data_IF_026089312834
#
_entry.id   IF_026089312834
#
_cell.length_a   1.000
_cell.length_b   1.000
_cell.length_c   1.000
_cell.angle_alpha   90.00
_cell.angle_beta   90.00
_cell.angle_gamma   90.00
#
_symmetry.space_group_name_H-M   'P 1'
#
loop_
_entity.id
_entity.type
_entity.pdbx_description
1 polymer ?
#
# COMPACT_ATOMS: atom_id res chain seq x y z
N UNK A 1 17.53 -4.31 -6.69
CA UNK A 1 17.64 -3.89 -8.35
C UNK A 1 18.94 -2.82 -7.99
N UNK A 2 19.41 -2.83 -9.02
CA UNK A 2 20.80 -1.55 -9.15
C UNK A 2 20.66 -1.02 -10.17
N UNK A 3 21.43 0.09 -10.24
CA UNK A 3 21.28 1.06 -12.19
C UNK A 3 22.54 0.52 -12.70
N UNK A 4 23.07 -0.04 -13.46
CA UNK A 4 23.72 -0.50 -14.47
C UNK A 4 24.10 0.11 -15.82
N UNK A 5 24.98 0.28 -16.16
CA UNK A 5 25.87 0.63 -17.60
C UNK A 5 25.08 -0.19 -18.28
N UNK A 6 24.46 -0.17 -19.56
CA UNK A 6 24.24 -0.30 -20.58
C UNK A 6 25.43 0.16 -22.07
N UNK A 7 25.56 -0.89 -22.56
CA UNK A 7 26.27 -0.47 -23.66
C UNK A 7 24.99 -1.26 -24.78
N UNK A 8 24.60 -0.23 -25.96
CA UNK A 8 23.66 -0.70 -26.73
C UNK A 8 23.55 -1.23 -28.00
N UNK A 9 25.29 -1.01 -28.47
CA UNK A 9 26.10 -1.33 -29.48
C UNK A 9 26.44 -3.06 -29.33
N UNK A 10 26.92 -3.42 -28.20
CA UNK A 10 27.45 -5.03 -27.61
C UNK A 10 25.75 -5.57 -27.17
N UNK A 11 24.84 -5.02 -26.70
CA UNK A 11 23.86 -5.13 -26.01
C UNK A 11 24.03 -6.02 -24.82
N UNK A 12 25.10 -5.45 -24.30
CA UNK A 12 25.55 -5.87 -22.25
C UNK A 12 25.31 -5.27 -21.86
N UNK A 13 24.88 -5.56 -20.15
CA UNK A 13 24.93 -4.60 -19.41
C UNK A 13 26.61 -4.65 -18.66
N UNK A 14 26.73 -3.49 -18.13
CA UNK A 14 28.16 -2.97 -18.05
C UNK A 14 28.67 -3.52 -16.72
N UNK A 15 29.46 -2.09 -16.37
CA UNK A 15 29.66 -1.52 -14.38
C UNK A 15 28.16 -1.50 -13.91
N UNK A 16 28.51 -2.02 -12.65
CA UNK A 16 27.23 -1.63 -11.57
C UNK A 16 27.51 -0.33 -11.09
N UNK A 17 26.60 1.06 -11.32
CA UNK A 17 27.05 2.08 -11.22
C UNK A 17 26.41 1.86 -9.49
N UNK A 18 25.41 2.07 -9.00
CA UNK A 18 24.68 1.94 -8.00
C UNK A 18 23.66 1.00 -7.18
N UNK A 19 23.82 0.65 -5.71
CA UNK A 19 22.83 -0.59 -5.62
C UNK A 19 22.56 0.37 -4.17
N UNK A 20 21.48 -0.37 -3.75
CA UNK A 20 21.11 -0.28 -1.96
C UNK A 20 20.94 -1.84 -1.44
N UNK A 21 21.44 -2.21 -0.37
CA UNK A 21 21.16 -3.92 0.10
C UNK A 21 20.14 -4.09 0.59
N UNK A 22 18.89 -3.08 1.07
CA UNK A 22 17.57 -3.33 1.08
C UNK A 22 16.16 -2.97 0.14
N UNK A 23 16.53 -1.74 -0.87
CA UNK A 23 15.73 -1.43 -1.75
C UNK A 23 15.97 -1.11 -3.08
N UNK A 24 15.09 -1.79 -3.91
CA UNK A 24 15.35 -1.38 -5.26
C UNK A 24 16.19 0.29 -6.07
N UNK A 25 17.00 0.10 -6.34
CA UNK A 25 17.31 1.63 -7.10
C UNK A 25 16.14 2.18 -8.17
N UNK A 26 15.58 3.18 -7.53
CA UNK A 26 14.60 3.75 -8.59
C UNK A 26 13.31 3.10 -9.06
N UNK A 27 12.67 2.24 -7.53
CA UNK A 27 11.35 1.93 -7.89
C UNK A 27 10.15 2.67 -7.55
N UNK A 28 9.43 3.42 -8.53
CA UNK A 28 8.77 4.03 -7.89
C UNK A 28 7.53 3.39 -7.19
N UNK A 29 6.66 3.90 -6.20
CA UNK A 29 5.80 3.18 -5.70
C UNK A 29 4.55 2.68 -5.85
N UNK A 30 4.49 3.07 -7.65
CA UNK A 30 3.33 2.33 -8.05
C UNK A 30 3.89 1.41 -9.51
N UNK A 31 4.84 1.20 -9.07
CA UNK A 31 5.15 -0.16 -10.19
C UNK A 31 5.36 0.91 -11.82
N UNK A 32 5.58 2.30 -11.61
CA UNK A 32 5.39 2.61 -12.75
C UNK A 32 6.91 3.51 -13.05
N UNK A 33 7.51 3.71 -14.10
CA UNK A 33 8.63 4.13 -14.52
C UNK A 33 9.75 4.74 -13.38
N UNK A 34 10.65 4.55 -12.98
CA UNK A 34 11.46 5.12 -12.00
C UNK A 34 12.66 5.55 -12.91
N UNK A 35 12.96 6.94 -12.49
CA UNK A 35 14.33 7.62 -12.85
C UNK A 35 14.85 7.50 -11.43
N UNK A 36 15.64 6.49 -10.97
CA UNK A 36 15.96 6.49 -9.59
C UNK A 36 17.66 7.19 -10.29
N UNK A 37 17.38 7.79 -11.09
CA UNK A 37 18.56 8.10 -12.02
C UNK A 37 18.92 9.94 -11.79
N UNK A 38 19.09 10.43 -11.06
CA UNK A 38 18.93 12.17 -11.02
C UNK A 38 20.45 12.99 -12.14
N UNK A 39 19.52 13.95 -13.26
CA UNK A 39 20.56 13.97 -14.29
C UNK A 39 20.35 15.51 -14.11
N UNK A 40 21.41 16.78 -14.31
CA UNK A 40 21.70 17.94 -14.10
C UNK A 40 20.73 18.40 -15.32
N UNK A 41 20.02 19.45 -15.52
CA UNK A 41 19.11 19.52 -16.59
C UNK A 41 20.09 20.27 -17.84
N UNK A 42 21.21 20.84 -17.34
CA UNK A 42 21.89 21.22 -18.83
C UNK A 42 23.06 20.48 -19.15
N UNK A 43 23.23 19.51 -19.09
CA UNK A 43 24.24 18.75 -19.97
C UNK A 43 23.82 17.11 -19.36
N UNK A 44 22.79 17.06 -18.99
CA UNK A 44 22.45 15.25 -18.23
C UNK A 44 23.48 14.73 -17.98
N UNK A 45 24.51 14.97 -17.61
CA UNK A 45 25.58 14.44 -16.36
C UNK A 45 24.14 14.03 -14.98
N UNK A 46 25.02 12.37 -14.67
CA UNK A 46 24.14 11.94 -13.13
C UNK A 46 24.69 12.90 -12.15
N UNK A 47 24.08 13.50 -11.53
CA UNK A 47 24.35 13.98 -10.21
C UNK A 47 23.54 13.24 -8.94
N UNK A 48 22.84 12.39 -8.95
CA UNK A 48 22.50 11.45 -7.75
C UNK A 48 21.77 10.18 -8.38
N UNK A 49 21.39 9.47 -7.20
CA UNK A 49 20.12 8.65 -7.20
C UNK A 49 19.19 8.63 -5.77
N UNK A 50 17.84 8.67 -6.63
CA UNK A 50 17.04 8.11 -5.69
C UNK A 50 16.42 6.82 -4.91
N UNK A 51 16.79 6.45 -3.80
CA UNK A 51 16.14 5.41 -3.27
C UNK A 51 14.80 5.57 -2.95
N UNK A 52 13.85 4.46 -3.26
CA UNK A 52 13.12 4.49 -2.89
C UNK A 52 12.22 3.62 -1.47
N UNK A 53 12.82 3.90 -0.18
CA UNK A 53 13.14 3.31 0.44
C UNK A 53 12.07 3.45 1.62
N UNK A 54 11.76 2.65 3.01
CA UNK A 54 10.60 2.93 3.75
C UNK A 54 10.55 4.51 4.14
N UNK A 55 11.59 5.24 4.13
CA UNK A 55 11.49 6.75 4.13
C UNK A 55 12.58 7.26 2.63
N UNK A 56 11.76 7.94 2.11
CA UNK A 56 12.38 8.51 0.81
C UNK A 56 14.28 9.01 0.80
N UNK A 57 15.09 8.85 0.12
CA UNK A 57 16.67 9.12 0.23
C UNK A 57 17.10 9.50 -0.44
N UNK A 58 17.91 10.42 -1.05
CA UNK A 58 18.66 10.86 -1.99
C UNK A 58 20.06 10.83 -1.58
N UNK A 59 20.72 9.84 -2.81
CA UNK A 59 22.35 9.86 -2.51
C UNK A 59 22.73 10.57 -3.55
N UNK A 60 23.47 11.96 -3.79
CA UNK A 60 23.55 12.71 -4.28
C UNK A 60 25.60 12.38 -4.45
N UNK A 61 26.18 12.62 -5.86
CA UNK A 61 27.56 11.94 -6.11
C UNK A 61 27.97 13.72 -6.05
N UNK A 62 27.05 14.59 -6.69
CA UNK A 62 27.54 16.00 -7.11
C UNK A 62 27.77 16.66 -5.70
N UNK A 63 28.99 17.32 -5.29
CA UNK A 63 28.87 18.34 -4.32
C UNK A 63 28.18 19.14 -4.15
N UNK A 64 27.94 20.19 -5.49
CA UNK A 64 27.20 21.20 -5.23
C UNK A 64 25.48 20.30 -4.56
N UNK A 65 25.13 19.67 -5.50
CA UNK A 65 23.53 19.14 -4.84
C UNK A 65 24.02 18.24 -3.77
N UNK A 66 24.37 18.07 -3.20
CA UNK A 66 24.48 17.73 -1.55
C UNK A 66 24.62 18.56 -0.96
N UNK A 67 25.72 19.97 -0.93
CA UNK A 67 25.34 21.36 -0.25
C UNK A 67 23.84 21.38 -0.58
N UNK A 68 23.20 22.06 -1.48
CA UNK A 68 21.84 22.66 -1.71
C UNK A 68 21.04 21.70 -0.83
N UNK A 69 21.24 20.25 -1.13
CA UNK A 69 20.40 19.13 -0.16
C UNK A 69 20.38 19.74 1.40
N UNK A 70 21.81 20.19 1.75
CA UNK A 70 22.10 20.06 3.03
C UNK A 70 21.73 21.50 3.76
N UNK A 71 21.18 22.38 3.25
CA UNK A 71 20.94 23.83 3.14
C UNK A 71 19.35 23.41 3.51
N UNK A 72 18.83 23.05 2.52
CA UNK A 72 17.26 22.93 2.44
C UNK A 72 17.10 22.10 3.43
N UNK A 73 17.74 20.84 3.93
CA UNK A 73 17.27 20.55 5.17
C UNK A 73 17.45 20.88 5.96
N UNK A 74 18.49 21.70 6.73
CA UNK A 74 18.77 22.68 8.23
C UNK A 74 17.85 23.84 7.95
N UNK A 75 17.01 24.58 6.95
CA UNK A 75 15.73 25.11 6.95
C UNK A 75 14.52 24.45 6.96
N UNK A 76 14.31 23.62 6.30
CA UNK A 76 13.26 22.82 6.31
C UNK A 76 13.18 21.30 7.37
N UNK A 77 13.31 21.52 8.50
CA UNK A 77 13.79 20.58 9.16
C UNK A 77 12.64 19.48 9.44
N UNK A 78 12.90 17.87 10.16
CA UNK A 78 11.95 17.31 10.21
C UNK A 78 10.88 16.92 9.00
N UNK A 79 11.46 17.22 7.70
CA UNK A 79 10.78 16.70 6.34
C UNK A 79 11.71 16.38 5.69
N UNK A 80 10.99 15.54 4.62
CA UNK A 80 11.54 15.11 3.39
C UNK A 80 11.52 16.39 2.12
N UNK A 81 12.73 16.42 1.86
CA UNK A 81 12.70 17.67 0.97
C UNK A 81 13.60 17.37 -0.22
N UNK A 82 13.07 17.28 -1.50
CA UNK A 82 12.64 16.67 -2.77
C UNK A 82 12.96 17.79 -3.18
N UNK A 83 13.93 18.10 -4.39
CA UNK A 83 14.01 19.10 -4.96
C UNK A 83 14.54 18.79 -6.81
N UNK A 84 14.36 20.11 -7.57
CA UNK A 84 14.48 19.72 -9.20
C UNK A 84 14.64 21.16 -9.21
N UNK A 85 16.05 21.51 -10.38
CA UNK A 85 15.75 22.21 -11.00
C UNK A 85 15.67 23.02 -12.14
N UNK A 86 14.86 23.97 -12.07
CA UNK A 86 14.18 25.05 -13.38
C UNK A 86 15.20 24.45 -14.69
N UNK A 87 14.56 24.52 -15.65
CA UNK A 87 14.76 23.85 -16.92
C UNK A 87 16.15 25.73 -17.43
N UNK A 88 15.71 26.85 -16.62
CA UNK A 88 16.58 27.58 -17.03
C UNK A 88 18.07 27.28 -15.84
N UNK A 89 17.81 27.05 -15.14
CA UNK A 89 18.62 26.80 -14.23
C UNK A 89 18.86 27.72 -12.78
N UNK A 90 18.52 28.19 -12.50
CA UNK A 90 18.10 29.97 -11.87
C UNK A 90 17.61 29.45 -10.26
N UNK A 91 16.59 28.93 -10.67
CA UNK A 91 16.05 28.24 -9.12
C UNK A 91 15.74 26.87 -9.24
N UNK A 92 15.33 26.43 -7.96
CA UNK A 92 14.70 25.22 -7.38
C UNK A 92 13.04 24.94 -7.38
N UNK A 93 12.52 24.45 -7.86
CA UNK A 93 11.17 23.68 -6.98
C UNK A 93 11.25 22.38 -5.79
N UNK A 94 11.44 22.87 -4.50
CA UNK A 94 11.15 22.17 -3.78
C UNK A 94 10.24 21.46 -3.32
N UNK A 95 9.90 20.30 -3.31
CA UNK A 95 8.62 19.48 -2.41
C UNK A 95 8.87 18.82 -0.96
N UNK A 96 8.45 19.34 -0.05
CA UNK A 96 8.82 19.05 1.43
C UNK A 96 7.86 18.66 2.20
N UNK A 97 8.18 17.11 2.60
CA UNK A 97 6.77 16.75 3.13
C UNK A 97 7.40 16.04 4.41
N UNK A 98 6.66 15.49 5.15
CA UNK A 98 6.62 14.44 6.37
C UNK A 98 5.42 13.61 6.09
N UNK A 99 5.33 12.31 7.00
CA UNK A 99 4.17 11.19 7.26
C UNK A 99 2.82 12.50 8.67
N UNK A 100 3.64 13.60 9.24
CA UNK A 100 2.90 14.37 9.76
C UNK A 100 2.69 15.59 9.06
N UNK A 101 3.08 15.99 8.34
CA UNK A 101 3.07 16.97 7.48
C UNK A 101 2.55 17.01 5.91
N UNK A 102 1.49 17.39 5.36
CA UNK A 102 1.59 17.42 4.33
C UNK A 102 2.11 17.80 2.97
N UNK A 103 2.38 17.92 1.73
CA UNK A 103 3.48 18.66 0.57
C UNK A 103 3.27 20.04 0.72
N UNK A 104 4.44 20.76 0.73
CA UNK A 104 4.22 21.68 0.66
C UNK A 104 5.59 22.47 -0.62
N UNK A 105 5.41 23.12 -1.39
CA UNK A 105 6.41 23.19 -2.57
C UNK A 105 6.85 24.79 -2.21
N UNK A 106 7.80 24.70 -2.69
CA UNK A 106 9.02 25.85 -2.72
C UNK A 106 9.79 25.91 -3.69
N UNK A 107 9.75 27.75 -4.48
CA UNK A 107 10.80 28.21 -5.36
C UNK A 107 11.84 28.64 -4.86
N UNK A 108 13.28 28.10 -4.62
CA UNK A 108 14.23 28.25 -4.05
C UNK A 108 14.97 29.10 -4.90
N UNK A 109 15.60 30.52 -5.28
CA UNK A 109 16.17 31.29 -5.70
C UNK A 109 17.84 31.09 -5.16
N UNK A 110 18.80 30.52 -5.62
CA UNK A 110 20.23 30.50 -5.30
C UNK A 110 20.93 31.80 -5.50
N UNK A 111 20.49 32.46 -6.66
CA UNK A 111 21.52 34.14 -6.26
C UNK A 111 20.79 34.61 -5.36
N UNK A 112 19.46 34.88 -4.91
CA UNK A 112 19.00 35.50 -3.69
C UNK A 112 18.96 35.13 -2.42
N UNK A 113 19.33 34.15 -2.51
CA UNK A 113 18.80 32.86 -0.96
C UNK A 113 17.98 32.84 -0.20
N UNK A 114 16.79 33.56 -1.00
CA UNK A 114 15.05 32.96 -0.71
C UNK A 114 14.23 31.59 -1.03
N UNK A 115 13.47 31.60 -0.40
CA UNK A 115 13.30 30.46 -0.55
C UNK A 115 11.52 30.95 0.00
N UNK A 116 10.51 31.11 -1.33
CA UNK A 116 9.09 31.64 -1.24
C UNK A 116 8.37 30.08 -1.28
N UNK A 117 7.14 30.02 -0.07
CA UNK A 117 5.94 28.78 -0.58
C UNK A 117 5.33 29.68 -1.55
N UNK A 118 5.26 28.53 -2.68
CA UNK A 118 4.33 28.86 -3.75
C UNK A 118 2.87 28.09 -3.60
N UNK A 119 2.87 26.90 -2.91
CA UNK A 119 1.88 26.19 -2.65
C UNK A 119 1.90 25.13 -1.19
N UNK A 120 0.79 25.00 -1.01
CA UNK A 120 0.33 23.69 0.20
C UNK A 120 -0.62 22.81 0.04
N UNK A 121 -0.41 21.90 0.08
CA UNK A 121 -1.75 20.62 0.09
C UNK A 121 -2.44 20.86 1.52
N UNK A 122 -3.67 20.48 1.53
CA UNK A 122 -3.64 20.26 2.81
C UNK A 122 -3.45 20.93 3.94
N UNK A 123 -3.21 22.44 4.12
CA UNK A 123 -2.46 22.75 4.85
C UNK A 123 -3.10 22.92 6.51
N UNK A 124 -3.95 22.58 6.70
CA UNK A 124 -5.18 22.52 8.08
C UNK A 124 -4.96 21.19 8.48
N UNK A 125 -3.80 19.90 8.10
CA UNK A 125 -3.71 18.74 8.41
C UNK A 125 -2.20 18.85 9.51
N UNK A 126 -1.46 19.71 8.90
CA UNK A 126 0.02 20.14 9.69
C UNK A 126 -0.15 19.71 10.93
N UNK A 127 0.92 18.96 11.33
CA UNK A 127 0.73 18.42 12.98
C UNK A 127 -0.36 17.74 13.75
N UNK A 128 -0.89 17.73 12.62
CA UNK A 128 -2.68 16.74 13.36
C UNK A 128 -2.59 15.47 12.71
N UNK A 129 -1.75 15.01 11.99
CA UNK A 129 -1.70 13.64 11.76
C UNK A 129 -0.57 12.43 12.47
N UNK A 130 -1.20 11.60 12.44
CA UNK A 130 -0.74 10.76 13.18
C UNK A 130 0.84 9.77 12.86
N UNK A 131 1.84 9.70 13.66
CA UNK A 131 3.32 9.11 13.51
C UNK A 131 3.19 8.12 12.25
N UNK A 132 3.45 7.76 11.51
CA UNK A 132 3.77 7.41 10.69
C UNK A 132 5.51 5.97 10.90
N UNK A 133 5.05 4.96 11.53
CA UNK A 133 6.44 3.74 11.44
C UNK A 133 6.72 2.94 11.26
N UNK A 134 7.96 2.80 10.34
CA UNK A 134 8.47 1.77 9.29
C UNK A 134 9.03 0.63 10.22
N UNK A 135 8.99 -0.38 9.88
CA UNK A 135 9.11 -1.51 10.64
C UNK A 135 9.64 -2.54 9.52
N UNK A 136 10.51 -3.76 9.80
CA UNK A 136 10.61 -4.84 9.35
C UNK A 136 10.43 -5.75 9.97
N UNK A 137 9.84 -7.06 9.57
CA UNK A 137 9.48 -8.15 10.19
C UNK A 137 10.51 -9.29 9.05
N UNK A 138 10.20 -10.97 9.72
CA UNK A 138 10.60 -12.07 8.90
C UNK A 138 9.38 -12.83 9.03
N UNK A 139 8.86 -13.08 7.52
CA UNK A 139 7.97 -13.84 7.35
C UNK A 139 8.21 -15.09 7.50
N UNK A 140 7.87 -16.30 8.29
CA UNK A 140 7.68 -17.64 8.76
C UNK A 140 8.84 -18.89 7.73
N UNK A 141 9.07 -18.24 7.09
CA UNK A 141 9.63 -18.95 5.89
C UNK A 141 11.18 -18.01 5.40
N UNK A 142 11.75 -16.89 6.72
CA UNK A 142 12.51 -16.50 6.63
C UNK A 142 12.67 -15.37 6.04
N UNK A 143 11.81 -14.70 5.54
CA UNK A 143 11.52 -13.97 4.09
C UNK A 143 11.66 -12.32 4.96
N UNK A 144 12.54 -11.54 4.77
CA UNK A 144 12.35 -10.21 5.18
C UNK A 144 11.74 -9.36 4.60
N UNK A 145 10.58 -8.70 5.24
CA UNK A 145 9.93 -8.02 4.96
C UNK A 145 9.35 -6.87 5.26
N UNK A 146 8.87 -5.68 4.82
CA UNK A 146 8.67 -4.39 5.61
C UNK A 146 7.56 -4.00 5.74
N UNK A 147 7.11 -2.58 6.44
CA UNK A 147 5.37 -2.07 6.54
C UNK A 147 5.59 -0.97 7.28
N UNK A 148 4.72 -0.35 7.24
CA UNK A 148 4.38 0.75 8.17
C UNK A 148 3.01 0.67 9.17
N UNK A 149 3.50 1.40 10.26
CA UNK A 149 2.24 1.07 11.41
C UNK A 149 2.16 2.60 11.95
N UNK A 150 0.96 2.55 12.47
CA UNK A 150 0.53 3.94 13.08
C UNK A 150 -0.57 3.22 14.83
N UNK A 151 -0.16 4.41 15.55
CA UNK A 151 -0.61 3.87 16.57
C UNK A 151 -1.68 5.59 17.15
N UNK A 152 -2.39 5.30 17.88
CA UNK A 152 -3.53 6.84 18.62
C UNK A 152 -2.63 7.80 18.91
N UNK A 153 -3.02 8.77 18.58
CA UNK A 153 -2.12 10.21 19.02
C UNK A 153 -2.05 9.79 21.10
N UNK A 154 -0.89 10.17 21.34
CA UNK A 154 -0.19 9.84 22.61
C UNK A 154 -0.27 8.50 23.34
N UNK A 155 -0.34 7.48 22.74
CA UNK A 155 0.32 6.12 22.98
C UNK A 155 1.63 6.23 23.55
N UNK A 156 1.54 5.11 24.94
CA UNK A 156 2.12 5.28 25.54
C UNK A 156 2.95 3.63 25.82
N UNK A 157 4.20 3.86 26.02
CA UNK A 157 4.69 1.56 25.84
C UNK A 157 3.79 1.44 27.32
N UNK A 158 3.77 0.36 26.35
CA UNK A 158 2.29 -1.03 27.37
C UNK A 158 1.21 -0.66 27.14
N UNK A 159 0.61 0.40 26.32
CA UNK A 159 -0.58 0.42 25.86
C UNK A 159 -1.04 -0.47 24.91
N UNK A 160 -2.17 -1.24 24.86
CA UNK A 160 -2.63 -2.07 24.12
C UNK A 160 -3.76 -1.19 23.53
N UNK A 161 -4.05 -1.62 21.71
CA UNK A 161 -5.32 -0.80 21.25
C UNK A 161 -5.88 -2.19 20.26
N UNK A 162 -7.31 -1.78 20.15
CA UNK A 162 -7.64 -2.56 19.15
C UNK A 162 -6.98 -1.96 17.64
N UNK A 163 -6.74 -3.30 16.97
CA UNK A 163 -5.95 -3.44 15.47
C UNK A 163 -6.23 -3.46 14.74
N UNK A 164 -5.81 -3.01 13.53
CA UNK A 164 -6.57 -3.39 12.16
C UNK A 164 -5.36 -4.02 11.10
N UNK A 165 -5.49 -4.70 10.64
CA UNK A 165 -4.27 -5.16 10.03
C UNK A 165 -4.58 -4.70 8.50
N UNK A 166 -4.06 -3.82 7.55
CA UNK A 166 -4.43 -2.99 6.99
C UNK A 166 -3.81 -3.47 5.44
N UNK A 167 -4.46 -4.38 4.55
CA UNK A 167 -3.73 -5.08 3.26
C UNK A 167 -4.36 -4.03 2.25
N UNK A 168 -3.34 -3.60 1.33
CA UNK A 168 -3.13 -3.07 0.11
C UNK A 168 -3.38 -4.00 -1.03
N UNK A 169 -3.79 -3.06 -2.08
CA UNK A 169 -3.89 -3.97 -2.68
C UNK A 169 -2.79 -3.90 -4.22
N UNK A 170 -3.44 -4.32 -5.17
CA UNK A 170 -2.55 -4.92 -6.22
C UNK A 170 -2.97 -6.66 -6.77
N UNK A 171 -1.94 -7.22 -6.52
CA UNK A 171 -0.92 -7.76 -5.18
C UNK A 171 0.52 -7.06 -5.81
N UNK A 172 0.79 -7.10 -6.79
CA UNK A 172 2.28 -6.66 -7.23
C UNK A 172 2.59 -4.97 -7.47
N UNK A 173 1.75 -4.47 -6.68
CA UNK A 173 1.76 -2.94 -6.70
C UNK A 173 2.48 -2.25 -5.37
N UNK A 174 3.14 -1.01 -5.03
CA UNK A 174 3.33 -0.28 -3.99
C UNK A 174 2.84 0.09 -3.87
N UNK A 175 1.28 0.29 -2.98
CA UNK A 175 0.19 1.15 -3.10
C UNK A 175 0.41 2.14 -2.01
N UNK A 176 1.36 1.74 -0.43
CA UNK A 176 1.78 2.79 0.29
C UNK A 176 3.42 3.08 0.53
N UNK A 177 3.53 4.49 0.58
CA UNK A 177 4.71 4.89 0.93
C UNK A 177 4.72 5.83 1.86
N UNK A 178 6.09 6.67 1.95
CA UNK A 178 6.31 7.78 3.58
C UNK A 178 5.46 8.84 3.14
N UNK A 179 4.76 9.33 4.06
CA UNK A 179 3.44 10.02 3.94
C UNK A 179 2.21 10.15 3.18
N UNK A 180 1.68 9.26 2.13
CA UNK A 180 1.54 9.14 0.77
C UNK A 180 0.73 7.65 1.15
N UNK A 181 -0.06 7.00 0.36
CA UNK A 181 -0.81 5.96 -0.17
C UNK A 181 -2.80 5.86 0.42
N UNK A 182 -3.46 5.00 -0.30
CA UNK A 182 -4.67 4.31 0.14
C UNK A 182 -4.50 4.20 1.72
N UNK A 183 -3.49 3.34 1.64
CA UNK A 183 -3.86 2.49 3.35
C UNK A 183 -3.23 3.84 4.22
N UNK A 184 -1.90 4.62 4.20
CA UNK A 184 -1.56 5.49 4.61
C UNK A 184 -2.77 6.38 5.43
N UNK A 185 -3.69 6.49 4.14
CA UNK A 185 -4.93 7.39 4.28
C UNK A 185 -5.70 6.70 5.33
N UNK A 186 -6.33 6.22 4.78
CA UNK A 186 -7.11 4.94 6.18
C UNK A 186 -6.49 4.92 7.59
N UNK A 187 -5.11 4.35 7.77
CA UNK A 187 -4.83 4.37 8.65
C UNK A 187 -4.48 5.44 9.73
N UNK A 188 -4.38 6.68 8.69
CA UNK A 188 -4.51 8.09 9.43
C UNK A 188 -6.21 8.27 10.23
N UNK A 189 -6.73 8.12 9.15
CA UNK A 189 -8.15 8.02 9.83
C UNK A 189 -8.86 7.16 11.14
N UNK A 190 -8.27 6.08 10.72
CA UNK A 190 -8.12 4.89 12.04
C UNK A 190 -7.92 5.60 13.30
N UNK A 191 -5.97 5.56 13.24
CA UNK A 191 -5.38 5.88 14.25
C UNK A 191 -5.88 7.13 14.79
N UNK A 192 -6.47 8.35 14.41
CA UNK A 192 -7.35 9.33 14.84
C UNK A 192 -8.67 8.43 15.84
N UNK A 193 -8.82 7.88 15.50
CA UNK A 193 -9.54 6.93 16.13
C UNK A 193 -10.07 5.69 17.46
N UNK A 194 -8.58 5.72 17.62
CA UNK A 194 -8.05 4.93 18.93
C UNK A 194 -7.50 3.54 18.25
N UNK A 195 -7.60 3.40 17.28
CA UNK A 195 -7.02 1.50 16.18
C UNK A 195 -5.50 2.01 15.85
N UNK A 196 -5.26 1.31 16.42
CA UNK A 196 -3.45 0.91 16.05
C UNK A 196 -3.96 0.43 14.04
N UNK A 197 -2.68 0.83 13.58
CA UNK A 197 -2.86 0.17 12.05
C UNK A 197 -1.43 -0.55 11.38
N UNK A 198 -1.85 -1.80 11.20
CA UNK A 198 -0.98 -2.08 10.62
C UNK A 198 -0.68 -2.56 8.93
N UNK A 199 0.19 -2.29 8.13
CA UNK A 199 0.07 -2.02 7.02
C UNK A 199 1.41 -2.65 6.21
N UNK A 200 1.41 -4.30 6.07
CA UNK A 200 2.20 -5.03 5.54
C UNK A 200 2.75 -4.70 4.18
N UNK A 201 4.30 -4.19 3.57
CA UNK A 201 4.52 -4.69 2.24
C UNK A 201 4.71 -6.09 2.12
N UNK A 202 4.04 -7.12 1.95
CA UNK A 202 3.94 -8.45 1.42
C UNK A 202 5.07 -9.10 0.81
N UNK A 203 5.07 -10.15 0.17
CA UNK A 203 5.97 -10.57 -0.82
C UNK A 203 4.83 -10.40 -2.10
N UNK A 204 5.88 -10.30 -2.73
CA UNK A 204 5.69 -9.42 -4.37
C UNK A 204 5.59 -7.80 -4.44
N UNK A 205 5.06 -7.33 -3.23
CA UNK A 205 5.19 -5.74 -3.20
C UNK A 205 6.89 -5.19 -4.25
N UNK A 206 6.68 -4.38 -4.99
CA UNK A 206 7.82 -3.96 -5.67
C UNK A 206 8.87 -2.86 -5.02
N UNK A 207 9.64 -3.03 -4.75
CA UNK A 207 10.94 -1.79 -4.22
C UNK A 207 11.73 -2.22 -3.41
N UNK A 208 11.60 -3.57 -2.90
CA UNK A 208 12.28 -4.32 -1.82
C UNK A 208 13.21 -5.38 -2.07
N UNK A 209 13.44 -5.06 -3.16
CA UNK A 209 14.28 -6.41 -3.93
C UNK A 209 13.67 -7.25 -4.62
N UNK A 210 14.31 -7.86 -5.44
CA UNK A 210 13.85 -8.59 -6.11
C UNK A 210 13.66 -10.02 -5.45
N UNK A 211 14.44 -10.78 -4.91
CA UNK A 211 14.04 -11.81 -3.88
C UNK A 211 12.54 -11.79 -2.95
N UNK A 212 12.46 -10.77 -2.37
CA UNK A 212 11.11 -10.40 -1.95
C UNK A 212 9.93 -10.32 -3.15
N UNK A 213 9.75 -9.48 -4.10
CA UNK A 213 9.02 -9.38 -5.49
C UNK A 213 8.75 -10.53 -6.00
N UNK A 214 9.71 -11.74 -6.68
CA UNK A 214 9.46 -12.53 -6.81
C UNK A 214 9.38 -14.03 -6.36
N UNK A 215 9.63 -14.06 -5.21
CA UNK A 215 9.01 -14.81 -4.15
C UNK A 215 7.27 -14.92 -4.43
N UNK A 216 6.48 -14.28 -4.27
CA UNK A 216 5.39 -13.80 -4.32
C UNK A 216 4.32 -14.88 -5.58
N UNK A 217 5.54 -14.70 -6.67
CA UNK A 217 4.97 -15.80 -7.85
C UNK A 217 4.29 -16.82 -7.44
N UNK A 218 3.02 -17.29 -8.01
CA UNK A 218 2.72 -18.76 -7.26
C UNK A 218 2.15 -19.16 -6.29
N UNK A 219 2.01 -17.82 -5.46
CA UNK A 219 1.70 -18.04 -3.98
C UNK A 219 0.46 -17.23 -3.52
N UNK A 220 -0.07 -16.81 -4.74
CA UNK A 220 -1.79 -16.01 -4.41
C UNK A 220 -2.38 -17.00 -3.46
N UNK A 221 -3.46 -16.95 -2.21
CA UNK A 221 -4.03 -17.65 -1.61
C UNK A 221 -3.18 -18.33 -0.51
N UNK A 222 -1.66 -18.20 -0.46
CA UNK A 222 -1.03 -19.36 0.31
C UNK A 222 0.00 -18.63 1.11
N UNK A 223 1.20 -18.44 0.72
CA UNK A 223 2.49 -17.63 1.58
C UNK A 223 2.16 -15.83 1.31
N UNK A 224 1.70 -15.32 0.55
CA UNK A 224 0.77 -13.91 0.58
C UNK A 224 -0.18 -13.94 1.95
N UNK A 225 -0.70 -14.94 2.68
CA UNK A 225 -1.73 -14.50 3.20
C UNK A 225 -0.83 -14.65 4.46
N UNK A 226 0.66 -16.09 4.80
CA UNK A 226 0.93 -16.17 5.86
C UNK A 226 1.95 -14.81 5.89
N UNK A 227 1.75 -13.75 5.55
CA UNK A 227 2.52 -12.99 5.64
C UNK A 227 2.21 -11.88 6.25
N UNK A 228 0.73 -11.95 5.88
CA UNK A 228 -0.30 -10.92 6.60
C UNK A 228 -0.82 -11.56 7.69
N UNK A 229 -0.15 -12.60 8.83
CA UNK A 229 -0.47 -13.41 9.70
C UNK A 229 0.95 -12.96 10.78
N UNK A 230 1.96 -13.32 9.82
CA UNK A 230 2.79 -12.97 10.37
C UNK A 230 3.30 -11.50 10.79
N UNK A 231 2.69 -10.80 10.08
CA UNK A 231 2.90 -9.31 10.47
C UNK A 231 2.12 -9.07 11.68
N UNK A 232 0.84 -9.45 11.76
CA UNK A 232 -0.09 -9.18 12.78
C UNK A 232 0.75 -10.23 13.87
N UNK A 233 1.82 -10.95 14.04
CA UNK A 233 2.57 -11.94 14.70
C UNK A 233 3.23 -10.72 15.36
N UNK A 234 3.89 -10.37 14.48
CA UNK A 234 4.93 -9.59 14.93
C UNK A 234 4.77 -8.12 15.95
N UNK A 235 3.30 -7.92 15.29
CA UNK A 235 3.10 -6.46 15.94
C UNK A 235 2.65 -6.55 17.62
N UNK A 236 2.41 -8.12 17.56
CA UNK A 236 1.57 -8.22 18.60
C UNK A 236 2.63 -8.77 19.58
N UNK A 237 3.79 -9.00 19.00
CA UNK A 237 5.21 -9.20 19.45
C UNK A 237 5.69 -7.78 20.27
N UNK A 238 5.79 -6.95 19.87
CA UNK A 238 6.19 -5.15 19.84
C UNK A 238 4.93 -4.82 20.70
N UNK A 239 3.78 -5.63 21.42
CA UNK A 239 3.08 -5.19 22.57
C UNK A 239 1.77 -4.02 22.75
N UNK A 240 1.89 -3.86 21.69
CA UNK A 240 1.01 -3.07 21.31
C UNK A 240 -0.69 -3.03 20.80
N UNK A 241 -0.49 -4.30 20.39
CA UNK A 241 -1.50 -5.08 19.70
C UNK A 241 -2.92 -5.74 21.36
N UNK A 242 -3.83 -5.38 21.04
CA UNK A 242 -4.75 -6.30 21.57
C UNK A 242 -5.50 -7.29 20.83
N UNK A 243 -4.87 -8.42 21.16
CA UNK A 243 -4.63 -9.68 20.42
C UNK A 243 -6.17 -10.33 20.33
N UNK A 244 -7.07 -9.57 21.40
CA UNK A 244 -8.71 -10.45 21.45
C UNK A 244 -9.33 -9.24 20.54
N UNK A 245 -8.55 -8.09 20.07
CA UNK A 245 -9.48 -6.90 19.49
C UNK A 245 -8.33 -6.75 18.13
N UNK A 246 -8.80 -7.60 17.08
CA UNK A 246 -8.58 -7.57 15.89
C UNK A 246 -9.63 -8.01 14.87
N UNK A 247 -9.05 -6.64 13.46
CA UNK A 247 -10.04 -6.85 11.94
C UNK A 247 -8.61 -6.60 10.90
N UNK A 248 -9.17 -7.11 9.92
CA UNK A 248 -8.12 -7.16 8.95
C UNK A 248 -9.26 -6.33 7.74
N UNK A 249 -8.50 -5.86 6.89
CA UNK A 249 -9.40 -4.75 5.67
C UNK A 249 -8.55 -4.52 4.62
N UNK A 250 -8.98 -4.27 3.83
CA UNK A 250 -8.24 -3.93 2.36
C UNK A 250 -9.45 -3.38 1.36
N UNK A 251 -8.75 -3.24 0.05
CA UNK A 251 -10.03 -3.19 -1.23
C UNK A 251 -8.91 -4.07 -1.73
N UNK A 252 -9.51 -4.48 -3.41
CA UNK A 252 -9.08 -5.00 -4.24
C UNK A 252 -8.18 -6.44 -3.97
N UNK A 253 -6.90 -6.57 -4.25
CA UNK A 253 -6.44 -7.85 -3.36
C UNK A 253 -7.06 -7.87 -1.97
N UNK A 254 -6.41 -6.48 -1.13
CA UNK A 254 -6.95 -6.76 0.17
C UNK A 254 -8.36 -6.87 0.40
N UNK A 255 -8.61 -6.61 -0.33
CA UNK A 255 -10.29 -7.23 0.06
C UNK A 255 -10.99 -8.40 -0.05
N UNK A 256 -9.95 -9.53 -1.15
CA UNK A 256 -9.84 -10.39 -1.20
C UNK A 256 -9.02 -11.20 -0.08
N UNK A 257 -7.99 -10.55 -0.10
CA UNK A 257 -7.48 -11.19 1.86
C UNK A 257 -7.75 -11.44 2.71
N UNK A 258 -8.40 -10.02 2.90
CA UNK A 258 -9.98 -9.95 4.16
C UNK A 258 -10.49 -10.59 4.42
N UNK A 259 -11.05 -11.45 3.33
CA UNK A 259 -12.30 -12.52 2.95
C UNK A 259 -11.61 -14.00 3.33
N UNK A 260 -10.42 -13.94 2.69
CA UNK A 260 -10.08 -15.00 2.66
C UNK A 260 -9.26 -15.76 3.52
N UNK A 261 -8.90 -14.67 4.79
CA UNK A 261 -8.52 -14.91 6.07
C UNK A 261 -8.99 -15.36 6.89
N UNK A 262 -10.51 -14.95 7.04
CA UNK A 262 -11.40 -15.10 7.69
C UNK A 262 -11.52 -16.72 7.44
N UNK A 263 -11.77 -16.91 5.88
CA UNK A 263 -11.77 -18.14 6.00
C UNK A 263 -10.62 -19.17 6.15
N UNK A 264 -9.13 -19.26 6.26
CA UNK A 264 -8.47 -19.46 6.72
C UNK A 264 -7.61 -19.62 8.23
N UNK A 265 -7.92 -18.52 9.03
CA UNK A 265 -7.54 -18.19 9.92
C UNK A 265 -8.55 -18.11 10.98
N UNK A 266 -9.54 -18.81 11.01
CA UNK A 266 -11.00 -18.38 11.69
C UNK A 266 -10.35 -18.29 13.58
N UNK A 267 -10.86 -17.07 13.94
CA UNK A 267 -10.39 -16.77 15.40
C UNK A 267 -9.13 -15.52 15.28
N UNK A 268 -8.54 -15.97 14.53
CA UNK A 268 -7.55 -14.95 14.47
C UNK A 268 -7.92 -13.40 14.18
N UNK A 269 -8.75 -13.16 13.36
CA UNK A 269 -9.97 -11.63 13.18
C UNK A 269 -11.14 -11.72 13.55
N UNK A 270 -11.67 -11.11 14.61
CA UNK A 270 -13.03 -11.14 14.48
C UNK A 270 -13.80 -10.29 13.44
N UNK A 271 -13.43 -9.49 12.48
CA UNK A 271 -13.81 -8.55 11.28
C UNK A 271 -13.02 -8.72 9.75
N UNK A 272 -13.86 -8.35 8.99
CA UNK A 272 -12.94 -8.35 8.03
C UNK A 272 -14.11 -6.76 7.43
N UNK A 273 -12.99 -6.09 6.71
CA UNK A 273 -13.63 -5.06 5.77
C UNK A 273 -12.72 -5.37 4.28
N UNK A 274 -13.91 -5.36 3.68
CA UNK A 274 -13.55 -6.24 2.64
C UNK A 274 -14.13 -5.30 0.81
N UNK A 275 -13.45 -4.59 0.63
CA UNK A 275 -13.72 -3.83 -0.77
C UNK A 275 -13.53 -3.87 -1.45
N UNK A 276 -14.09 -4.12 -3.12
CA UNK A 276 -13.91 -3.96 -4.18
C UNK A 276 -12.88 -5.62 -4.45
N UNK A 277 -13.67 -6.57 -3.97
CA UNK A 277 -12.63 -7.59 -3.89
C UNK A 277 -12.79 -8.56 -5.01
N UNK A 278 -11.98 -9.35 -5.53
CA UNK A 278 -11.77 -10.41 -6.63
C UNK A 278 -12.36 -11.51 -6.04
N UNK A 279 -13.57 -12.08 -5.93
CA UNK A 279 -14.13 -13.19 -4.73
C UNK A 279 -14.12 -14.64 -5.33
N UNK A 280 -13.81 -14.70 -6.61
CA UNK A 280 -13.91 -15.66 -8.12
C UNK A 280 -12.86 -15.45 -8.91
N UNK A 281 -11.63 -15.81 -8.61
CA UNK A 281 -10.19 -15.83 -9.59
C UNK A 281 -10.36 -16.39 -10.99
N UNK A 282 -11.10 -17.63 -11.63
CA UNK A 282 -11.69 -18.01 -13.01
C UNK A 282 -12.45 -16.95 -13.20
N UNK A 283 -13.91 -16.13 -12.85
CA UNK A 283 -14.54 -15.33 -13.36
C UNK A 283 -13.70 -13.93 -13.35
N UNK A 284 -12.72 -13.38 -12.57
CA UNK A 284 -12.06 -12.06 -12.05
C UNK A 284 -11.23 -12.20 -13.57
N UNK A 285 -10.55 -13.50 -14.20
CA UNK A 285 -9.79 -13.22 -15.29
C UNK A 285 -10.20 -13.97 -17.02
N UNK A 286 -11.57 -14.55 -17.02
CA UNK A 286 -12.65 -14.81 -18.23
C UNK A 286 -13.32 -13.54 -18.32
N UNK A 287 -14.10 -13.05 -17.49
CA UNK A 287 -14.91 -12.28 -17.81
C UNK A 287 -14.95 -11.04 -18.87
N UNK A 288 -15.62 -10.92 -19.82
CA UNK A 288 -15.72 -9.50 -20.40
C UNK A 288 -15.98 -8.52 -19.84
N UNK A 289 -16.97 -8.54 -18.62
CA UNK A 289 -17.38 -7.65 -18.13
C UNK A 289 -16.38 -6.35 -17.82
N UNK A 290 -14.91 -6.93 -16.69
CA UNK A 290 -13.63 -6.44 -16.31
C UNK A 290 -12.95 -6.02 -17.44
N UNK A 291 -11.77 -5.38 -17.12
CA UNK A 291 -10.94 -4.96 -18.19
C UNK A 291 -9.46 -6.23 -18.02
N UNK A 292 -9.57 -6.44 -16.57
CA UNK A 292 -8.23 -7.79 -17.02
C UNK A 292 -8.10 -8.93 -17.45
N UNK A 293 -9.69 -9.56 -17.96
CA UNK A 293 -9.20 -10.49 -18.89
C UNK A 293 -9.29 -9.98 -20.68
N UNK A 294 -9.39 -8.50 -21.02
CA UNK A 294 -9.22 -7.75 -22.00
C UNK A 294 -7.64 -7.96 -22.39
N UNK A 295 -6.69 -7.95 -21.24
CA UNK A 295 -5.71 -7.64 -20.91
C UNK A 295 -5.03 -8.93 -20.78
N UNK A 296 -4.15 -9.75 -22.60
CA UNK A 296 -3.48 -10.46 -22.66
C UNK A 296 -2.31 -10.47 -21.65
N UNK A 297 -1.47 -9.90 -21.65
CA UNK A 297 -0.52 -9.59 -20.76
C UNK A 297 -0.68 -9.56 -19.37
N UNK A 298 -2.33 -8.54 -19.23
CA UNK A 298 -2.48 -9.06 -17.72
C UNK A 298 -2.96 -10.02 -16.70
N UNK A 299 -3.98 -11.23 -18.02
CA UNK A 299 -3.96 -12.77 -17.60
C UNK A 299 -2.94 -13.22 -17.41
N UNK A 300 -1.59 -13.32 -17.89
CA UNK A 300 -0.62 -14.11 -18.31
C UNK A 300 0.04 -13.77 -16.70
N UNK A 301 0.07 -12.15 -16.55
CA UNK A 301 0.86 -12.11 -15.12
C UNK A 301 0.02 -12.62 -14.05
N UNK A 302 -1.31 -12.73 -14.34
CA UNK A 302 -2.13 -13.01 -12.86
C UNK A 302 -1.59 -14.66 -12.75
N UNK A 303 -1.94 -15.63 -14.04
CA UNK A 303 -1.40 -16.81 -14.33
C UNK A 303 -0.24 -17.21 -13.43
N UNK A 304 0.88 -16.33 -14.02
CA UNK A 304 1.63 -16.48 -12.39
C UNK A 304 2.04 -16.11 -11.44
N UNK A 305 0.87 -15.30 -10.95
CA UNK A 305 1.01 -14.81 -9.83
C UNK A 305 -0.27 -15.90 -8.72
N UNK A 306 -0.98 -16.67 -9.71
CA UNK A 306 -1.86 -18.08 -8.97
C UNK A 306 -0.94 -18.98 -9.23
N UNK A 307 -0.22 -19.42 -10.27
CA UNK A 307 1.06 -20.32 -10.50
C UNK A 307 0.59 -21.31 -11.17
N UNK A 308 -0.88 -20.79 -11.84
CA UNK A 308 -1.25 -22.40 -12.65
C UNK A 308 -1.45 -21.44 -13.72
N UNK A 309 -1.89 -22.35 -14.68
CA UNK A 309 -2.73 -22.14 -16.44
C UNK A 309 -3.81 -22.29 -16.14
N UNK A 310 -4.12 -23.48 -15.34
CA UNK A 310 -5.63 -23.97 -15.56
C UNK A 310 -6.27 -23.14 -14.40
N UNK A 311 -7.56 -22.23 -15.09
CA UNK A 311 -7.83 -21.01 -14.06
C UNK A 311 -9.38 -21.58 -13.68
N UNK A 312 -9.91 -22.73 -14.21
CA UNK A 312 -10.72 -23.71 -13.76
C UNK A 312 -10.60 -24.55 -12.72
N UNK A 313 -9.30 -24.99 -12.47
CA UNK A 313 -9.06 -25.75 -11.74
C UNK A 313 -9.48 -25.59 -10.08
N UNK A 314 -9.20 -27.08 -9.20
CA UNK A 314 -9.60 -26.62 -8.02
C UNK A 314 -8.99 -26.02 -7.05
N UNK A 315 -7.54 -26.13 -7.58
CA UNK A 315 -6.42 -25.25 -6.92
C UNK A 315 -6.83 -23.33 -6.82
N UNK A 316 -7.37 -23.27 -8.10
CA UNK A 316 -7.98 -21.82 -8.18
C UNK A 316 -9.57 -21.71 -7.39
N UNK A 317 -10.31 -22.60 -7.07
CA UNK A 317 -11.36 -22.59 -6.30
C UNK A 317 -11.21 -22.40 -4.65
N UNK A 318 -9.99 -23.00 -4.28
CA UNK A 318 -9.38 -22.79 -3.16
C UNK A 318 -8.94 -21.52 -2.39
N UNK A 319 -8.28 -20.89 -3.23
CA UNK A 319 -7.87 -19.76 -3.40
C UNK A 319 -9.26 -18.74 -3.66
N UNK A 320 -10.50 -18.83 -3.84
CA UNK A 320 -10.91 -18.01 -4.43
C UNK A 320 -12.25 -17.90 -2.80
N UNK A 321 -12.55 -16.82 -2.31
CA UNK A 321 -13.23 -16.54 -1.29
C UNK A 321 -14.97 -17.33 -1.31
N UNK A 322 -15.23 -17.12 -2.67
CA UNK A 322 -16.65 -17.22 -2.93
C UNK A 322 -16.90 -18.65 -2.64
N UNK A 323 -15.78 -20.16 -2.83
CA UNK A 323 -15.87 -21.28 -2.80
C UNK A 323 -15.41 -21.72 -1.29
N UNK A 324 -15.14 -20.56 -0.76
CA UNK A 324 -14.83 -20.93 1.10
C UNK A 324 -15.68 -19.78 1.39
N UNK A 325 -16.65 -19.59 0.94
CA UNK A 325 -18.01 -18.58 1.97
C UNK A 325 -18.29 -19.41 3.15
N UNK A 326 -18.44 -20.92 3.28
CA UNK A 326 -18.94 -21.97 4.59
C UNK A 326 -17.69 -21.09 5.67
N UNK A 327 -16.95 -21.16 5.33
CA UNK A 327 -15.79 -20.96 6.21
C UNK A 327 -15.00 -19.86 6.40
N UNK A 328 -16.06 -18.91 6.16
CA UNK A 328 -15.88 -17.69 6.31
C UNK A 328 -16.78 -17.31 8.03
N UNK A 329 -16.11 -16.69 8.98
CA UNK A 329 -16.54 -16.80 9.99
C UNK A 329 -16.08 -15.27 10.58
N UNK A 330 -16.92 -14.85 11.66
CA UNK A 330 -16.57 -13.22 11.88
C UNK A 330 -17.58 -12.68 11.42
N UNK A 331 -17.48 -11.76 11.60
CA UNK A 331 -17.98 -10.29 11.02
C UNK A 331 -17.78 -9.32 9.34
N UNK A 332 -18.22 -9.01 8.88
CA UNK A 332 -18.12 -8.75 7.23
C UNK A 332 -18.55 -7.53 6.42
N UNK A 333 -17.95 -6.33 7.25
CA UNK A 333 -18.48 -5.23 5.96
C UNK A 333 -17.85 -5.09 4.79
N UNK A 334 -18.54 -5.06 4.04
CA UNK A 334 -18.61 -5.03 2.47
C UNK A 334 -18.50 -3.28 1.84
N UNK A 335 -17.86 -3.44 0.74
CA UNK A 335 -18.09 -1.85 -0.29
C UNK A 335 -17.74 -2.20 -1.86
N UNK A 336 -18.48 -1.45 -2.73
CA UNK A 336 -18.44 -1.50 -4.43
C UNK A 336 -18.26 -0.51 -4.58
N UNK A 337 -17.82 -0.02 -5.90
CA UNK A 337 -18.80 1.09 -6.87
C UNK A 337 -19.21 0.45 -7.72
N UNK A 338 -20.76 0.56 -8.47
CA UNK A 338 -21.48 0.36 -9.64
C UNK A 338 -20.56 -0.36 -10.43
N UNK A 339 -19.76 0.95 -10.96
CA UNK A 339 -19.31 0.89 -12.44
C UNK A 339 -17.77 0.34 -12.15
N UNK A 340 -17.52 -0.43 -11.37
CA UNK A 340 -16.38 -1.35 -11.11
C UNK A 340 -15.82 -1.92 -12.41
N UNK A 341 -15.29 -1.52 -13.17
CA UNK A 341 -14.36 -2.11 -14.55
C UNK A 341 -13.71 -3.41 -14.14
N UNK A 342 -12.88 -2.61 -12.85
CA UNK A 342 -11.04 -3.52 -12.62
C UNK A 342 -11.66 -5.19 -11.91
N UNK A 343 -12.58 -4.65 -10.80
CA UNK A 343 -13.52 -5.60 -10.24
C UNK A 343 -14.80 -5.73 -10.32
N UNK A 344 -15.65 -6.47 -11.41
CA UNK A 344 -16.86 -6.06 -11.82
C UNK A 344 -17.63 -6.60 -10.31
N UNK A 345 -18.81 -5.22 -10.11
CA UNK A 345 -19.61 -6.09 -9.29
C UNK A 345 -20.44 -7.12 -8.81
N UNK A 346 -20.68 -7.58 -10.05
CA UNK A 346 -21.10 -9.13 -9.67
C UNK A 346 -20.35 -10.09 -9.28
N UNK A 347 -19.16 -10.05 -8.95
CA UNK A 347 -18.44 -10.59 -7.49
C UNK A 347 -18.91 -10.70 -6.20
N UNK A 348 -19.02 -8.92 -6.03
CA UNK A 348 -19.36 -8.84 -4.81
C UNK A 348 -20.44 -9.39 -3.88
N UNK A 349 -21.75 -9.53 -5.49
CA UNK A 349 -23.45 -9.57 -5.22
C UNK A 349 -23.35 -11.46 -5.04
N UNK A 350 -21.92 -11.89 -5.79
CA UNK A 350 -21.55 -13.15 -5.35
C UNK A 350 -21.51 -13.90 -4.22
N UNK A 351 -20.32 -13.56 -3.61
CA UNK A 351 -20.09 -13.55 -1.96
C UNK A 351 -20.91 -12.66 -1.17
N UNK A 352 -21.96 -11.77 -1.32
CA UNK A 352 -22.69 -11.34 -0.59
C UNK A 352 -24.04 -12.91 -0.24
N UNK A 353 -24.32 -13.49 -1.54
CA UNK A 353 -25.24 -14.53 -1.57
C UNK A 353 -25.02 -15.22 -0.82
N UNK A 354 -23.53 -15.46 -1.07
CA UNK A 354 -23.39 -17.39 -0.71
C UNK A 354 -22.37 -17.18 0.75
N UNK A 355 -22.21 -15.62 1.43
CA UNK A 355 -22.37 -15.43 2.94
C UNK A 355 -23.27 -15.51 3.62
N UNK A 356 -24.34 -15.16 2.82
CA UNK A 356 -25.89 -15.18 3.77
C UNK A 356 -26.38 -16.51 3.36
N UNK A 357 -26.19 -17.41 2.51
CA UNK A 357 -26.75 -18.97 2.29
C UNK A 357 -26.11 -19.50 3.71
N UNK A 358 -25.13 -19.46 3.62
CA UNK A 358 -23.48 -19.83 4.91
C UNK A 358 -23.94 -19.82 6.14
N UNK A 359 -24.89 -18.91 6.39
CA UNK A 359 -25.67 -18.10 7.53
C UNK A 359 -24.58 -17.22 8.12
N UNK A 360 -23.73 -16.68 7.52
CA UNK A 360 -23.37 -15.34 8.06
C UNK A 360 -23.41 -14.11 6.75
N UNK A 361 -24.41 -13.65 6.76
CA UNK A 361 -24.69 -12.37 5.99
C UNK A 361 -23.96 -11.31 6.36
N UNK A 362 -23.19 -10.22 5.44
CA UNK A 362 -22.64 -9.44 5.65
C UNK A 362 -23.07 -8.49 6.52
N UNK A 363 -23.01 -7.83 7.55
CA UNK A 363 -23.29 -6.68 8.48
C UNK A 363 -23.53 -5.61 7.76
N UNK A 364 -23.07 -5.08 6.88
CA UNK A 364 -23.31 -4.21 5.94
C UNK A 364 -22.87 -4.25 4.30
N UNK A 365 -23.49 -4.16 3.40
CA UNK A 365 -22.69 -3.80 2.22
C UNK A 365 -22.99 -2.73 1.14
N UNK A 366 -22.15 -2.16 1.48
CA UNK A 366 -22.75 -0.13 0.43
C UNK A 366 -21.89 0.07 -0.37
N UNK A 367 -22.81 -0.08 -1.63
CA UNK A 367 -22.70 0.20 -3.11
C UNK A 367 -23.05 1.85 -2.96
N UNK A 368 -22.11 1.99 -4.31
CA UNK A 368 -22.08 3.53 -4.65
C UNK A 368 -22.44 3.61 -6.21
N UNK A 369 -22.97 4.25 -6.67
CA UNK A 369 -23.87 4.39 -8.16
C UNK A 369 -22.62 5.62 -8.43
N UNK A 370 -22.21 5.29 -9.77
CA UNK A 370 -21.26 6.23 -10.25
C UNK A 370 -19.80 6.44 -9.50
N UNK A 371 -19.43 4.72 -9.16
CA UNK A 371 -18.18 5.06 -8.44
C UNK A 371 -17.72 3.36 -9.16
N UNK A 372 -16.43 4.03 -9.11
CA UNK A 372 -15.46 3.04 -10.11
C UNK A 372 -14.76 1.43 -8.80
N UNK A 373 -13.31 1.52 -9.37
CA UNK A 373 -12.84 0.88 -8.24
C UNK A 373 -11.87 1.74 -7.41
N UNK A 374 -12.98 2.30 -6.43
CA UNK A 374 -12.74 3.39 -5.49
C UNK A 374 -13.77 4.62 -6.03
N UNK A 375 -13.77 4.81 -4.66
CA UNK A 375 -14.82 6.33 -4.48
C UNK A 375 -14.35 7.46 -5.00
N UNK A 376 -14.63 8.34 -5.18
CA UNK A 376 -13.59 9.80 -6.44
C UNK A 376 -14.71 10.88 -5.30
N UNK A 377 -15.74 10.57 -5.22
CA UNK A 377 -16.90 11.75 -4.32
C UNK A 377 -16.81 11.98 -3.07
N UNK A 378 -16.38 12.52 -2.47
CA UNK A 378 -16.42 13.22 -1.25
C UNK A 378 -17.66 12.48 -0.22
N UNK A 379 -18.54 12.91 -0.95
CA UNK A 379 -19.74 12.50 -0.15
C UNK A 379 -20.12 11.16 0.44
N UNK A 380 -19.39 10.45 -1.06
CA UNK A 380 -19.51 8.79 -1.59
C UNK A 380 -18.53 8.43 0.18
N UNK A 381 -17.10 8.93 0.46
CA UNK A 381 -16.30 8.45 0.88
C UNK A 381 -16.63 9.42 2.75
N UNK A 382 -17.22 9.85 2.81
CA UNK A 382 -17.72 10.20 4.05
C UNK A 382 -18.54 9.55 4.64
N UNK A 383 -19.58 9.17 3.87
CA UNK A 383 -20.86 8.04 4.29
C UNK A 383 -19.66 6.45 4.42
N UNK A 384 -18.86 6.01 3.55
CA UNK A 384 -18.29 5.25 3.61
C UNK A 384 -17.72 4.71 5.15
N UNK A 385 -17.14 5.91 5.35
CA UNK A 385 -15.76 6.05 6.28
C UNK A 385 -16.86 6.06 7.71
N UNK A 386 -18.03 6.79 7.52
CA UNK A 386 -18.99 6.98 8.87
C UNK A 386 -19.17 5.58 9.38
N UNK A 387 -20.32 4.59 8.00
CA UNK A 387 -20.28 2.99 8.15
C UNK A 387 -19.09 2.21 8.68
N UNK A 388 -17.70 2.30 8.02
CA UNK A 388 -16.50 1.42 8.75
C UNK A 388 -16.54 2.22 10.19
N UNK A 389 -16.63 3.38 10.69
CA UNK A 389 -16.02 3.35 11.98
C UNK A 389 -17.30 3.13 12.74
N UNK A 390 -18.34 3.43 12.28
CA UNK A 390 -19.59 2.95 13.30
C UNK A 390 -19.78 1.07 13.81
N UNK A 391 -19.12 0.38 11.99
CA UNK A 391 -18.86 -0.80 12.38
C UNK A 391 -17.28 -1.48 13.27
N UNK A 392 -16.52 -1.27 12.77
CA UNK A 392 -15.29 -0.95 13.67
C UNK A 392 -15.43 -0.76 15.14
N UNK A 393 -16.50 0.51 15.39
CA UNK A 393 -16.65 0.68 16.94
C UNK A 393 -17.55 -0.56 17.46
N UNK A 394 -18.64 -1.12 16.78
CA UNK A 394 -19.48 -2.20 16.95
C UNK A 394 -18.57 -3.67 17.24
N UNK A 395 -17.85 -3.57 16.69
CA UNK A 395 -16.79 -5.42 16.67
C UNK A 395 -15.52 -4.90 17.96
N UNK A 396 -15.09 -4.23 17.81
CA UNK A 396 -13.83 -4.23 18.83
C UNK A 396 -13.81 -3.02 19.85
N UNK A 397 -14.62 -1.73 20.22
CA UNK A 397 -14.68 -1.29 21.47
C UNK A 397 -15.71 -2.14 22.41
N UNK A 398 -15.52 -1.97 23.59
CA UNK A 398 -15.95 -2.56 24.98
C UNK A 398 -17.00 -2.05 24.85
N UNK A 399 -17.99 -3.26 24.92
CA UNK A 399 -20.11 -3.07 24.94
C UNK A 399 -20.00 -2.35 26.38
N UNK A 400 -20.31 -0.62 26.38
CA UNK A 400 -20.44 -0.03 27.41
C UNK A 400 -21.57 -0.46 28.60
#
# INVERSE_FOLDING_TARGET
MGVFRYDPAAKKLGELIASNPRYDMGAAANGSRVAGVLTNAKDNKIVGYRVAGLKPETIWIDEQYAKTQAALDSTLKDRTNLFSRTPDGKALVVNSFSDQAPPRWYLFDEEKRTLEEIAASKPWLDGKLPEQHPFFFKARDGLELTGYYFLPKGAKPGDKFPTIVHIHGGPHARADSWGSGFGVSEARILATRGYAVVLPNFRITPGFGSKAYYSGFGTYGKQMLDDHEDALKWAVGEGFVDSSRVCISGASYGGYASLQMLARAPGLFKCAIAGLAPTDMEYQLTTLEGDTARSEPGVKIWKSILGTEDLGSQAVKDVSPLFNASKIKGAVFMYAGRDDIRVPIAQMYKIERALTSAGNPPVAFVVKEKEGHGFGKLENNLDLYTQILKFLDDQLKPKS
#
